data_IF_307614169530
#
_entry.id   IF_307614169530
#
_cell.length_a   1.000
_cell.length_b   1.000
_cell.length_c   1.000
_cell.angle_alpha   90.00
_cell.angle_beta   90.00
_cell.angle_gamma   90.00
#
_symmetry.space_group_name_H-M   'P 1'
#
loop_
_entity.id
_entity.type
_entity.pdbx_description
1 polymer ?
#
# COMPACT_ATOMS: atom_id res chain seq x y z
N UNK A 1 -50.86 14.49 61.23
CA UNK A 1 -50.50 13.20 60.63
C UNK A 1 -49.25 12.93 61.25
N UNK A 2 -48.82 12.07 61.46
CA UNK A 2 -47.80 11.75 62.74
C UNK A 2 -45.92 11.56 62.41
N UNK A 3 -45.33 12.58 63.11
CA UNK A 3 -44.02 12.61 62.89
C UNK A 3 -42.71 11.46 62.77
N UNK A 4 -43.07 10.26 63.29
CA UNK A 4 -42.55 8.87 63.01
C UNK A 4 -42.79 8.39 62.20
N UNK A 5 -42.67 8.60 61.13
CA UNK A 5 -42.70 7.66 59.85
C UNK A 5 -42.09 7.93 59.10
N UNK A 6 -41.71 9.20 58.91
CA UNK A 6 -40.49 9.83 57.83
C UNK A 6 -39.13 9.45 58.32
N UNK A 7 -38.48 8.77 59.85
CA UNK A 7 -37.61 8.50 60.14
C UNK A 7 -36.83 7.27 59.43
N UNK A 8 -38.37 6.30 59.57
CA UNK A 8 -38.02 4.67 58.86
C UNK A 8 -38.06 4.51 57.27
N UNK A 9 -38.04 5.86 56.66
CA UNK A 9 -37.58 5.16 54.95
C UNK A 9 -36.61 6.51 54.53
N UNK A 10 -35.79 6.82 55.42
CA UNK A 10 -34.22 7.58 55.23
C UNK A 10 -33.04 6.61 55.84
N UNK A 11 -33.74 5.56 56.49
CA UNK A 11 -32.77 4.09 57.13
C UNK A 11 -32.75 3.10 55.87
N UNK A 12 -33.66 3.21 55.68
CA UNK A 12 -34.07 2.25 53.98
C UNK A 12 -33.06 2.56 53.11
N UNK A 13 -32.76 3.49 52.60
CA UNK A 13 -31.90 4.37 51.04
C UNK A 13 -30.36 4.37 51.75
N UNK A 14 -30.20 4.67 52.95
CA UNK A 14 -28.81 4.25 53.34
C UNK A 14 -28.12 3.21 53.32
N UNK A 15 -28.73 2.31 53.43
CA UNK A 15 -28.46 0.78 53.11
C UNK A 15 -27.89 -0.08 51.86
N UNK A 16 -28.74 0.69 51.08
CA UNK A 16 -28.31 0.16 49.73
C UNK A 16 -27.64 0.37 48.60
N UNK A 17 -26.98 2.31 49.44
CA UNK A 17 -25.77 2.60 48.69
C UNK A 17 -24.27 1.94 49.03
N UNK A 18 -24.54 1.07 49.87
CA UNK A 18 -23.12 0.31 49.94
C UNK A 18 -22.62 -0.84 49.11
N UNK A 19 -23.72 -1.28 48.45
CA UNK A 19 -23.92 -2.31 47.84
C UNK A 19 -23.67 -2.29 46.42
N UNK A 20 -23.39 -1.08 45.53
CA UNK A 20 -22.43 -0.75 44.40
C UNK A 20 -21.16 -0.62 44.81
N UNK A 21 -20.35 -1.80 45.33
CA UNK A 21 -19.37 -2.21 45.24
C UNK A 21 -19.28 -1.97 43.31
N UNK A 22 -18.60 -1.40 43.06
CA UNK A 22 -18.37 -0.95 41.31
C UNK A 22 -17.47 -2.44 40.86
N UNK A 23 -18.54 -3.48 40.26
CA UNK A 23 -18.29 -4.20 39.21
C UNK A 23 -17.47 -3.91 38.48
N UNK A 24 -15.65 -3.96 38.83
CA UNK A 24 -14.53 -3.54 37.44
C UNK A 24 -15.20 -4.51 36.66
N UNK A 25 -16.32 -4.31 35.31
CA UNK A 25 -16.59 -4.66 34.47
C UNK A 25 -15.16 -5.32 33.52
N UNK A 26 -15.01 -6.64 33.61
CA UNK A 26 -13.51 -6.90 33.49
C UNK A 26 -13.17 -6.06 31.91
N UNK A 27 -12.69 -5.21 31.75
CA UNK A 27 -12.00 -4.44 30.51
C UNK A 27 -11.98 -5.48 29.20
N UNK A 28 -13.32 -5.37 28.44
CA UNK A 28 -13.20 -6.77 27.50
C UNK A 28 -11.85 -6.53 26.46
N UNK A 29 -11.76 -7.52 26.36
CA UNK A 29 -10.71 -8.05 25.54
C UNK A 29 -10.89 -7.21 24.34
N UNK A 30 -10.21 -6.36 23.88
CA UNK A 30 -9.69 -5.59 22.45
C UNK A 30 -9.91 -6.50 21.61
N UNK A 31 -10.73 -6.02 20.28
CA UNK A 31 -10.47 -6.84 19.35
C UNK A 31 -9.50 -6.52 18.40
N UNK A 32 -8.32 -7.84 18.24
CA UNK A 32 -7.43 -8.01 17.22
C UNK A 32 -7.88 -7.50 16.04
N UNK A 33 -7.67 -6.66 15.38
CA UNK A 33 -8.51 -6.24 13.94
C UNK A 33 -7.19 -5.97 13.37
N UNK A 34 -6.77 -6.90 12.97
CA UNK A 34 -5.36 -6.57 11.98
C UNK A 34 -5.95 -6.94 10.12
N UNK A 35 -5.31 -6.07 9.18
CA UNK A 35 -5.80 -6.15 8.19
C UNK A 35 -4.30 -6.39 7.00
N UNK A 36 -3.72 -6.77 6.31
CA UNK A 36 -4.75 -8.75 6.23
C UNK A 36 -4.46 -9.20 7.36
N UNK A 37 -5.52 -10.23 7.37
CA UNK A 37 -5.52 -11.26 8.50
C UNK A 37 -4.55 -12.06 9.01
N UNK A 38 -4.40 -11.78 10.06
CA UNK A 38 -2.80 -12.99 10.72
C UNK A 38 -3.22 -14.30 10.27
N UNK A 39 -2.20 -15.18 10.30
CA UNK A 39 -2.63 -16.75 9.63
C UNK A 39 -3.02 -17.18 11.55
N UNK A 40 -2.37 -16.43 12.60
CA UNK A 40 -2.65 -16.94 13.96
C UNK A 40 -2.48 -15.83 15.06
N UNK A 41 -3.60 -15.75 15.71
CA UNK A 41 -3.80 -14.62 16.90
C UNK A 41 -4.25 -15.40 18.24
N UNK A 42 -3.59 -15.47 18.68
CA UNK A 42 -4.39 -15.29 20.27
C UNK A 42 -3.92 -14.05 21.09
N UNK A 43 -5.54 -13.57 21.89
CA UNK A 43 -5.32 -12.31 22.32
C UNK A 43 -5.17 -12.56 23.96
N UNK A 44 -4.79 -11.62 24.32
CA UNK A 44 -4.22 -12.41 26.09
C UNK A 44 -5.05 -10.97 26.98
N UNK A 45 -4.90 -11.44 28.26
CA UNK A 45 -5.54 -10.06 28.73
C UNK A 45 -4.15 -8.64 29.42
N UNK A 46 -5.15 -7.76 28.91
CA UNK A 46 -4.86 -6.52 29.26
C UNK A 46 -3.99 -5.49 28.14
N UNK A 47 -3.21 -4.33 27.89
CA UNK A 47 -2.73 -3.66 27.03
C UNK A 47 -1.53 -3.13 27.28
N UNK A 48 -0.75 -2.93 26.37
CA UNK A 48 0.79 -2.58 26.75
C UNK A 48 0.13 -1.05 25.80
N UNK A 49 0.69 -0.04 26.79
CA UNK A 49 0.34 1.13 26.97
C UNK A 49 1.61 2.21 26.51
N UNK A 50 1.72 2.58 25.81
CA UNK A 50 3.17 3.17 25.05
C UNK A 50 3.81 4.01 26.53
N UNK A 51 4.61 4.53 26.80
CA UNK A 51 5.12 5.47 27.94
C UNK A 51 5.35 6.64 26.84
N UNK A 52 5.80 7.54 27.73
CA UNK A 52 6.06 8.69 27.02
C UNK A 52 7.53 9.17 26.64
N UNK A 53 8.25 8.34 26.96
CA UNK A 53 9.73 8.00 26.64
C UNK A 53 9.83 6.47 26.21
N UNK A 54 9.83 6.40 24.36
CA UNK A 54 9.87 4.97 23.90
C UNK A 54 11.26 4.80 23.86
N UNK A 55 11.75 3.48 23.96
CA UNK A 55 12.65 3.04 23.42
C UNK A 55 12.92 1.49 22.28
N UNK A 56 13.29 2.07 21.18
CA UNK A 56 13.12 0.95 19.89
C UNK A 56 14.72 -0.18 19.96
N UNK A 57 14.32 -1.29 20.42
CA UNK A 57 15.34 -1.79 20.12
C UNK A 57 15.85 -2.43 18.74
N UNK A 58 16.73 -2.54 18.51
CA UNK A 58 17.14 -3.39 17.22
C UNK A 58 18.23 -4.55 17.54
N UNK A 59 19.04 -5.49 16.36
CA UNK A 59 20.26 -5.70 16.75
C UNK A 59 20.97 -6.09 15.20
N UNK A 60 20.34 -5.46 14.00
CA UNK A 60 20.90 -5.57 12.87
C UNK A 60 20.95 -4.11 12.23
N UNK A 61 21.89 -3.56 11.28
CA UNK A 61 21.23 -2.83 10.50
C UNK A 61 20.10 -2.42 9.56
N UNK A 62 19.45 -3.82 9.45
CA UNK A 62 17.86 -3.70 8.27
C UNK A 62 16.93 -3.31 9.87
N UNK A 63 17.55 -4.23 10.97
CA UNK A 63 16.34 -3.64 12.37
C UNK A 63 16.71 -2.14 12.49
N UNK A 64 17.62 -1.47 12.41
CA UNK A 64 17.93 -0.05 12.40
C UNK A 64 17.00 0.92 11.80
N UNK A 65 16.92 0.11 10.78
CA UNK A 65 15.99 0.99 9.34
C UNK A 65 14.58 0.66 9.98
N UNK A 66 14.01 -0.16 10.36
CA UNK A 66 12.98 -0.40 10.62
C UNK A 66 12.51 0.34 11.87
N UNK A 67 13.50 0.16 13.41
CA UNK A 67 13.13 0.82 14.38
C UNK A 67 13.11 2.30 13.88
N UNK A 68 14.36 3.20 13.19
CA UNK A 68 14.36 4.37 12.65
C UNK A 68 12.57 5.02 12.14
N UNK A 69 12.29 4.13 11.04
CA UNK A 69 10.96 3.82 10.21
C UNK A 69 9.57 4.41 11.78
N UNK A 70 9.41 3.29 12.61
CA UNK A 70 8.54 3.44 13.45
C UNK A 70 9.06 4.51 14.63
N UNK A 71 10.15 4.86 14.74
CA UNK A 71 10.13 6.15 15.90
C UNK A 71 9.47 7.56 15.48
N UNK A 72 10.01 7.58 14.05
CA UNK A 72 9.37 8.78 12.93
C UNK A 72 7.94 8.99 12.73
N UNK A 73 7.73 7.55 12.70
CA UNK A 73 5.91 7.63 12.81
C UNK A 73 5.28 8.08 14.44
N UNK A 74 5.94 7.53 15.39
CA UNK A 74 5.42 7.51 16.48
C UNK A 74 5.77 8.98 17.24
N UNK A 75 6.64 9.77 16.34
CA UNK A 75 7.06 10.67 16.87
C UNK A 75 6.11 11.70 16.51
N UNK A 76 5.79 11.53 15.07
CA UNK A 76 4.84 12.69 14.21
C UNK A 76 3.91 12.45 14.96
N UNK A 77 2.93 11.40 15.30
CA UNK A 77 1.23 11.24 15.90
C UNK A 77 1.56 11.43 17.51
N UNK A 78 2.36 11.11 17.91
CA UNK A 78 2.26 11.19 19.58
C UNK A 78 3.21 12.45 20.23
N UNK A 79 3.92 13.07 19.88
CA UNK A 79 4.66 13.88 20.34
C UNK A 79 5.93 13.58 21.31
N UNK A 80 6.10 12.07 21.73
CA UNK A 80 6.91 11.44 22.30
C UNK A 80 8.02 11.32 22.10
N UNK A 81 8.88 11.11 23.26
CA UNK A 81 10.36 11.14 23.18
C UNK A 81 10.46 9.67 22.45
N UNK A 82 11.21 9.54 21.29
CA UNK A 82 11.64 7.86 21.13
C UNK A 82 13.13 7.93 20.44
N UNK A 83 14.11 7.21 21.63
CA UNK A 83 15.24 6.98 21.14
C UNK A 83 15.63 5.34 20.60
N UNK A 84 16.32 4.87 19.89
CA UNK A 84 16.87 3.82 19.21
C UNK A 84 17.85 3.18 20.28
N UNK A 85 17.95 2.16 20.50
CA UNK A 85 19.32 1.54 21.61
C UNK A 85 19.16 -0.02 20.74
N UNK A 86 20.58 -0.58 21.32
CA UNK A 86 21.27 -2.03 20.75
C UNK A 86 20.78 -2.65 21.85
N UNK A 87 20.78 -2.14 23.34
CA UNK A 87 20.43 -2.91 24.69
C UNK A 87 18.22 -3.16 24.59
N UNK A 88 18.21 -3.83 25.42
CA UNK A 88 16.45 -4.15 26.15
C UNK A 88 15.57 -2.63 25.79
N UNK A 89 14.73 -2.69 24.79
CA UNK A 89 13.64 -1.34 24.88
C UNK A 89 12.39 -1.95 25.50
N UNK A 90 11.52 -0.88 25.36
CA UNK A 90 9.87 -1.15 25.21
C UNK A 90 9.44 -1.97 24.27
N UNK A 91 10.02 -1.68 22.81
CA UNK A 91 9.67 -2.52 21.69
C UNK A 91 11.15 -2.71 21.10
N UNK A 92 11.10 -4.01 20.43
CA UNK A 92 12.14 -5.22 20.28
C UNK A 92 11.99 -5.42 18.53
N UNK A 93 12.90 -5.07 17.87
CA UNK A 93 12.88 -5.71 16.55
C UNK A 93 14.08 -6.38 16.28
N UNK A 94 13.82 -8.04 16.17
CA UNK A 94 14.91 -8.85 16.63
C UNK A 94 14.93 -9.84 15.23
N UNK A 95 15.88 -9.54 14.30
CA UNK A 95 15.95 -10.15 12.99
C UNK A 95 17.20 -11.45 13.22
N UNK A 96 16.53 -12.66 12.95
CA UNK A 96 17.67 -14.07 13.54
C UNK A 96 17.19 -15.09 12.15
N UNK A 97 18.51 -14.61 11.32
CA UNK A 97 18.37 -15.90 10.11
C UNK A 97 18.67 -16.81 10.41
N UNK A 98 18.90 -17.32 11.32
CA UNK A 98 18.83 -19.08 11.85
C UNK A 98 17.22 -19.33 12.31
N UNK A 99 16.23 -18.84 12.34
CA UNK A 99 14.71 -18.58 12.47
C UNK A 99 14.11 -19.51 11.22
N UNK A 100 13.47 -20.62 11.84
CA UNK A 100 12.86 -21.50 11.27
C UNK A 100 11.21 -21.05 11.01
N UNK A 101 11.18 -20.12 9.24
CA UNK A 101 10.09 -19.59 9.38
C UNK A 101 10.77 -19.08 8.03
N UNK A 102 9.40 -18.68 7.10
CA UNK A 102 9.45 -18.03 5.67
C UNK A 102 10.32 -16.46 5.92
N UNK A 103 10.47 -15.90 4.72
CA UNK A 103 11.34 -14.86 4.47
C UNK A 103 10.62 -13.55 5.17
N UNK A 104 9.29 -13.44 4.40
CA UNK A 104 8.07 -12.44 4.69
C UNK A 104 7.56 -12.40 6.30
N UNK A 105 7.65 -13.98 6.93
CA UNK A 105 7.47 -14.17 7.89
C UNK A 105 7.55 -13.27 9.54
N UNK A 106 6.36 -13.52 10.48
CA UNK A 106 7.46 -12.75 11.46
C UNK A 106 5.97 -13.54 12.44
N UNK A 107 6.74 -13.42 13.84
CA UNK A 107 5.76 -13.45 15.15
C UNK A 107 5.94 -11.80 15.94
N UNK A 108 4.64 -11.43 16.58
CA UNK A 108 4.64 -10.08 17.03
C UNK A 108 4.01 -10.28 18.75
N UNK A 109 4.48 -10.58 19.26
CA UNK A 109 4.25 -10.59 20.83
C UNK A 109 4.24 -9.43 21.14
N UNK A 110 3.12 -9.10 22.00
CA UNK A 110 2.26 -8.05 22.93
C UNK A 110 2.08 -7.92 24.16
N UNK A 111 2.62 -7.18 25.20
CA UNK A 111 2.38 -8.07 26.62
C UNK A 111 2.41 -6.17 27.41
N UNK A 112 2.25 -6.30 28.63
CA UNK A 112 1.78 -4.92 29.36
C UNK A 112 3.17 -4.30 29.29
N UNK A 113 4.40 -4.88 29.50
CA UNK A 113 5.58 -4.88 29.47
C UNK A 113 6.71 -4.34 28.38
N UNK A 114 5.44 -4.56 27.05
CA UNK A 114 6.64 -4.32 26.10
C UNK A 114 6.38 -5.27 24.77
N UNK A 115 6.91 -4.92 23.52
CA UNK A 115 6.38 -5.62 22.81
C UNK A 115 7.67 -5.64 21.94
N UNK A 116 7.60 -7.28 21.59
CA UNK A 116 8.56 -7.95 20.67
C UNK A 116 8.14 -8.23 19.02
N UNK A 117 8.88 -7.99 17.64
CA UNK A 117 8.76 -8.42 16.40
C UNK A 117 10.26 -9.40 16.10
N UNK A 118 9.37 -10.37 16.24
CA UNK A 118 10.75 -11.41 15.61
C UNK A 118 10.42 -12.10 14.29
N UNK A 119 11.39 -12.07 13.52
CA UNK A 119 11.29 -12.23 12.48
C UNK A 119 12.51 -13.31 11.44
N UNK A 120 12.81 -13.79 10.41
CA UNK A 120 14.02 -14.21 9.64
C UNK A 120 14.71 -13.07 8.98
N UNK A 121 14.31 -11.79 8.37
CA UNK A 121 14.25 -11.22 7.00
C UNK A 121 13.99 -10.04 8.15
N UNK A 122 14.37 -8.70 7.36
CA UNK A 122 14.08 -7.38 7.25
C UNK A 122 12.42 -7.20 6.73
N UNK A 123 12.74 -8.23 5.60
CA UNK A 123 10.69 -8.31 5.38
C UNK A 123 9.83 -8.18 6.46
N UNK A 124 9.94 -9.58 7.07
CA UNK A 124 9.03 -10.28 8.08
C UNK A 124 9.39 -8.85 9.52
N UNK A 125 9.81 -8.74 9.70
CA UNK A 125 10.28 -7.48 10.61
C UNK A 125 9.64 -6.41 10.81
N UNK A 126 9.63 -5.60 9.48
CA UNK A 126 9.20 -5.14 8.42
C UNK A 126 7.42 -5.00 8.44
N UNK A 127 6.93 -6.19 8.45
CA UNK A 127 5.50 -6.70 8.12
C UNK A 127 4.51 -6.62 9.73
N UNK A 128 5.72 -7.50 10.87
CA UNK A 128 5.36 -7.36 12.15
C UNK A 128 5.11 -5.89 12.35
N UNK A 129 5.87 -5.60 12.32
CA UNK A 129 6.00 -3.51 12.66
C UNK A 129 4.37 -2.82 12.16
N UNK A 130 4.14 -3.30 10.66
CA UNK A 130 2.70 -3.23 10.19
C UNK A 130 1.75 -3.55 10.98
N UNK A 131 1.91 -4.75 11.32
CA UNK A 131 0.45 -5.29 12.28
C UNK A 131 0.37 -4.50 13.67
N UNK A 132 2.08 -3.85 14.23
CA UNK A 132 1.91 -3.62 15.33
C UNK A 132 1.44 -1.99 15.47
N UNK A 133 1.46 -1.89 14.45
CA UNK A 133 0.86 -0.35 14.11
C UNK A 133 -0.70 -0.26 13.97
N UNK A 134 -0.94 -1.44 13.34
CA UNK A 134 -2.90 -1.60 13.32
C UNK A 134 -3.16 -1.78 14.77
N UNK A 135 -2.50 -2.42 15.46
CA UNK A 135 -3.12 -2.59 17.26
C UNK A 135 -3.39 -1.38 18.06
N UNK A 136 -2.54 -0.16 17.61
CA UNK A 136 -2.55 1.17 17.87
C UNK A 136 -3.77 1.95 17.45
N UNK A 137 -4.14 2.91 18.08
CA UNK A 137 -5.23 4.10 17.60
C UNK A 137 -4.59 4.56 16.40
N UNK A 138 -6.01 4.39 15.16
CA UNK A 138 -5.69 5.06 14.26
C UNK A 138 -4.83 6.13 13.42
N UNK A 139 -5.03 7.09 14.64
CA UNK A 139 -4.13 8.51 14.56
C UNK A 139 -3.02 7.91 14.99
N UNK A 140 -2.37 6.93 14.66
CA UNK A 140 -1.15 6.53 14.73
C UNK A 140 -0.40 6.60 13.59
N UNK A 141 -1.11 6.39 12.48
CA UNK A 141 -0.67 7.04 11.02
C UNK A 141 -1.14 8.86 10.65
N UNK A 142 -1.23 9.37 11.94
CA UNK A 142 -1.23 11.26 11.48
C UNK A 142 -0.24 11.53 11.40
N UNK A 143 0.01 12.33 9.93
CA UNK A 143 2.06 13.06 9.83
C UNK A 143 2.37 14.21 11.29
N UNK A 144 0.96 14.37 11.78
CA UNK A 144 1.39 15.65 12.95
C UNK A 144 0.51 15.23 13.80
N UNK A 145 0.70 15.85 15.03
CA UNK A 145 0.77 15.69 16.66
C UNK A 145 -0.70 15.83 16.46
N UNK A 146 -0.94 14.13 17.40
CA UNK A 146 -1.97 14.09 18.00
C UNK A 146 -2.62 14.04 19.46
N UNK A 147 -3.68 14.90 19.96
CA UNK A 147 -3.99 15.37 21.72
C UNK A 147 -4.59 14.22 22.11
N UNK A 148 -4.76 14.52 23.24
CA UNK A 148 -6.26 12.92 23.95
C UNK A 148 -6.30 11.66 23.52
N UNK A 149 -5.60 10.94 23.10
CA UNK A 149 -5.85 9.54 22.24
C UNK A 149 -4.62 8.71 23.34
N UNK A 150 -5.39 7.80 24.03
CA UNK A 150 -4.54 7.05 24.65
C UNK A 150 -3.97 5.93 23.67
N UNK A 151 -2.03 5.68 23.46
CA UNK A 151 -1.88 5.14 22.66
C UNK A 151 -1.68 3.88 23.52
N UNK A 152 -2.85 2.74 23.17
CA UNK A 152 -2.88 1.56 23.42
C UNK A 152 -2.94 0.39 22.80
N UNK A 153 -1.97 -0.47 22.95
CA UNK A 153 -2.31 -1.66 21.93
C UNK A 153 -2.62 -3.44 22.82
N UNK A 154 -3.61 -3.67 21.86
CA UNK A 154 -3.97 -4.96 22.69
C UNK A 154 -2.81 -5.74 22.87
N UNK A 155 -2.87 -6.53 23.95
CA UNK A 155 -2.17 -7.81 24.44
C UNK A 155 -2.55 -9.06 23.73
N UNK A 156 -1.55 -9.47 22.65
CA UNK A 156 -1.54 -10.54 22.21
C UNK A 156 -0.05 -11.44 21.44
N UNK A 157 -0.27 -12.70 21.23
CA UNK A 157 0.83 -13.32 20.49
C UNK A 157 0.18 -13.68 18.80
N UNK A 158 1.01 -13.10 18.29
CA UNK A 158 0.83 -13.10 16.40
C UNK A 158 1.70 -14.01 16.02
N UNK A 159 1.60 -14.81 14.85
CA UNK A 159 2.09 -15.56 13.62
C UNK A 159 1.33 -15.62 12.47
N UNK A 160 2.68 -15.09 12.07
CA UNK A 160 1.97 -14.76 10.37
C UNK A 160 3.04 -15.08 9.13
N UNK A 161 2.66 -14.68 8.08
CA UNK A 161 3.21 -15.23 7.19
C UNK A 161 2.29 -15.33 5.53
N UNK A 162 3.04 -14.44 4.70
CA UNK A 162 1.71 -14.63 3.60
C UNK A 162 1.83 -16.14 3.09
N UNK A 163 0.18 -15.75 2.41
CA UNK A 163 -0.18 -17.18 1.55
C UNK A 163 1.01 -17.12 0.03
N UNK A 164 0.44 -15.85 -0.32
CA UNK A 164 1.32 -15.71 -1.67
C UNK A 164 2.86 -14.69 -0.96
N UNK A 165 3.62 -15.35 -2.41
CA UNK A 165 4.48 -14.55 -2.23
C UNK A 165 4.44 -13.46 -3.50
N UNK A 166 3.91 -13.14 -4.21
CA UNK A 166 3.47 -11.84 -5.32
C UNK A 166 2.14 -11.64 -4.70
N UNK A 167 2.56 -10.44 -4.30
CA UNK A 167 0.90 -9.23 -3.94
C UNK A 167 1.38 -7.76 -4.56
N UNK A 168 0.75 -8.14 -6.11
CA UNK A 168 0.70 -6.83 -6.11
C UNK A 168 -0.29 -5.90 -6.51
N UNK A 169 0.13 -4.04 -6.97
CA UNK A 169 -0.83 -3.22 -7.16
C UNK A 169 -0.48 -2.70 -8.23
N UNK A 170 -1.45 -2.78 -9.51
CA UNK A 170 -1.34 -2.15 -10.75
C UNK A 170 -1.66 -0.46 -10.94
N UNK A 171 -0.51 0.56 -11.22
CA UNK A 171 -0.85 1.95 -11.10
C UNK A 171 -0.18 2.58 -12.65
N UNK A 172 -1.40 3.67 -13.13
CA UNK A 172 -1.09 3.59 -14.48
C UNK A 172 -1.37 5.33 -14.22
N UNK A 173 -0.22 5.70 -14.49
CA UNK A 173 0.46 6.86 -14.58
C UNK A 173 0.02 7.78 -16.11
N UNK A 174 -0.61 6.90 -17.14
CA UNK A 174 -0.28 7.49 -18.36
C UNK A 174 -1.45 7.82 -18.65
N UNK A 175 -2.52 7.06 -17.73
CA UNK A 175 -3.94 7.70 -18.29
C UNK A 175 -4.21 9.20 -17.95
N UNK A 176 -3.86 9.72 -16.52
CA UNK A 176 -3.73 10.73 -15.86
C UNK A 176 -2.55 10.83 -14.93
N UNK A 177 -1.73 11.90 -15.35
CA UNK A 177 -0.31 11.98 -14.30
C UNK A 177 -0.68 11.69 -12.79
N UNK A 178 0.58 11.09 -12.28
CA UNK A 178 0.49 10.89 -10.66
C UNK A 178 1.66 11.47 -10.23
N UNK A 179 1.81 12.34 -9.81
CA UNK A 179 2.77 13.01 -9.29
C UNK A 179 3.69 11.85 -8.41
N UNK A 180 5.20 12.42 -8.46
CA UNK A 180 6.28 11.27 -7.81
C UNK A 180 5.91 11.24 -5.76
N UNK A 181 5.18 12.63 -5.38
CA UNK A 181 4.32 12.66 -4.14
C UNK A 181 3.65 11.72 -3.72
N UNK A 182 2.30 11.81 -5.12
CA UNK A 182 1.52 10.75 -4.42
C UNK A 182 1.95 9.21 -5.24
N UNK A 183 2.33 9.17 -5.82
CA UNK A 183 3.43 7.60 -5.79
C UNK A 183 3.79 6.91 -4.47
N UNK A 184 4.47 8.08 -3.55
CA UNK A 184 4.97 7.73 -2.43
C UNK A 184 4.23 7.16 -1.67
N UNK A 185 2.77 7.96 -1.26
CA UNK A 185 1.54 7.85 -0.71
C UNK A 185 1.26 6.70 -0.93
N UNK A 186 1.12 6.24 -2.23
CA UNK A 186 0.54 4.87 -2.68
C UNK A 186 1.50 3.91 -2.21
N UNK A 187 3.09 3.66 -1.91
CA UNK A 187 3.73 2.66 -1.31
C UNK A 187 3.22 2.72 -0.39
N UNK A 188 3.46 4.15 0.48
CA UNK A 188 2.78 3.79 2.27
C UNK A 188 2.16 3.08 2.20
N UNK A 189 0.94 2.92 1.45
CA UNK A 189 -0.36 2.43 1.90
C UNK A 189 -0.02 1.34 1.38
N UNK A 190 0.39 0.62 0.30
CA UNK A 190 0.60 -0.61 0.09
C UNK A 190 1.65 -1.48 1.27
N UNK A 191 2.48 -0.49 1.72
CA UNK A 191 3.18 -1.54 2.87
C UNK A 191 2.75 -1.36 4.07
N UNK A 192 1.20 -0.28 4.57
CA UNK A 192 0.41 -0.80 5.78
C UNK A 192 -0.11 -2.50 5.32
N UNK A 193 -0.68 -2.49 4.19
CA UNK A 193 -1.17 -3.84 3.81
C UNK A 193 -0.07 -5.10 2.99
N UNK A 194 1.24 -4.86 3.88
CA UNK A 194 2.06 -5.73 3.33
C UNK A 194 2.11 -5.95 1.66
N UNK A 195 1.42 -5.20 0.59
CA UNK A 195 1.43 -5.68 -0.66
C UNK A 195 3.09 -5.40 -1.03
N UNK A 196 3.55 -6.28 -1.69
CA UNK A 196 5.33 -5.88 -1.80
C UNK A 196 5.62 -6.25 -3.48
N UNK A 197 4.56 -6.15 -4.65
CA UNK A 197 5.13 -6.03 -6.11
C UNK A 197 4.48 -4.51 -6.15
N UNK A 198 4.95 -3.40 -6.81
CA UNK A 198 4.61 -2.14 -7.59
C UNK A 198 4.77 -2.75 -9.08
N UNK A 199 3.49 -2.57 -9.88
CA UNK A 199 3.31 -2.78 -11.64
C UNK A 199 2.91 -1.49 -11.95
N UNK A 200 4.50 -0.65 -12.48
CA UNK A 200 4.32 0.64 -13.21
C UNK A 200 3.84 0.83 -14.36
N UNK A 201 2.39 0.83 -14.85
CA UNK A 201 2.03 0.70 -16.42
C UNK A 201 2.60 2.59 -16.98
N UNK A 202 3.76 2.54 -17.38
CA UNK A 202 4.34 4.02 -17.87
C UNK A 202 4.31 4.06 -19.25
N UNK A 203 3.55 3.22 -20.19
CA UNK A 203 3.42 3.86 -21.31
C UNK A 203 2.13 3.33 -21.91
N UNK A 204 1.31 4.32 -22.66
CA UNK A 204 0.03 4.46 -23.16
C UNK A 204 -0.06 5.26 -24.70
N UNK A 205 -1.35 4.84 -25.00
CA UNK A 205 -1.62 5.95 -25.79
C UNK A 205 -1.57 7.49 -25.91
N UNK A 206 -2.05 7.71 -24.51
CA UNK A 206 -2.38 9.22 -23.94
C UNK A 206 -1.08 9.56 -23.24
N UNK A 207 0.05 8.62 -23.26
CA UNK A 207 1.07 9.10 -22.41
C UNK A 207 2.06 8.23 -22.33
N UNK A 208 3.57 9.05 -22.27
CA UNK A 208 4.83 8.27 -21.66
C UNK A 208 5.70 8.69 -20.82
N UNK A 209 5.67 7.49 -19.69
CA UNK A 209 5.90 8.17 -18.66
C UNK A 209 7.51 7.74 -17.97
N UNK A 210 8.07 7.14 -18.90
CA UNK A 210 9.76 7.32 -18.89
C UNK A 210 11.03 7.40 -19.36
N UNK A 211 11.72 8.33 -18.96
CA UNK A 211 12.84 8.69 -20.12
C UNK A 211 13.29 7.98 -20.50
N UNK A 212 13.59 7.94 -21.54
CA UNK A 212 14.54 7.16 -22.63
C UNK A 212 15.55 8.35 -23.32
N UNK A 213 16.96 8.32 -22.42
CA UNK A 213 17.89 9.11 -23.27
C UNK A 213 18.34 9.17 -24.84
N UNK A 214 18.05 8.30 -25.33
CA UNK A 214 17.67 8.00 -26.72
C UNK A 214 16.78 8.50 -27.37
N UNK A 215 15.95 8.64 -26.86
CA UNK A 215 14.79 9.20 -27.92
C UNK A 215 14.04 10.33 -26.69
N UNK A 216 14.37 11.45 -26.58
CA UNK A 216 14.09 12.37 -26.02
C UNK A 216 12.61 13.33 -26.11
N UNK A 217 11.95 12.99 -27.53
CA UNK A 217 11.08 13.20 -28.02
C UNK A 217 9.65 12.44 -27.32
N UNK A 218 10.34 11.28 -26.78
CA UNK A 218 9.13 10.19 -26.23
C UNK A 218 8.69 10.84 -24.78
N UNK A 219 9.56 11.47 -24.10
CA UNK A 219 8.62 12.38 -23.37
C UNK A 219 8.82 13.96 -23.12
N UNK A 220 9.53 14.44 -24.00
CA UNK A 220 9.02 16.04 -24.14
C UNK A 220 8.05 16.38 -25.44
N UNK A 221 7.29 15.01 -25.96
CA UNK A 221 6.53 15.60 -26.48
C UNK A 221 5.08 14.38 -26.25
N UNK A 222 5.83 12.76 -25.69
CA UNK A 222 4.44 11.83 -25.38
C UNK A 222 3.91 11.87 -24.39
N UNK A 223 4.45 12.57 -23.61
CA UNK A 223 3.94 13.05 -21.76
C UNK A 223 3.15 13.91 -22.11
N UNK A 224 2.56 14.33 -23.19
CA UNK A 224 2.25 15.54 -22.96
C UNK A 224 0.71 15.66 -23.82
N UNK A 225 -0.33 16.18 -23.62
CA UNK A 225 -1.73 16.01 -24.02
C UNK A 225 -2.36 17.41 -24.00
N UNK A 226 -2.87 17.40 -25.96
CA UNK A 226 -3.35 19.02 -26.08
C UNK A 226 -4.95 18.86 -25.96
N UNK A 227 -5.61 17.95 -25.23
CA UNK A 227 -6.75 17.96 -25.42
C UNK A 227 -7.88 16.73 -24.55
N UNK A 228 -8.90 17.01 -23.62
CA UNK A 228 -9.44 15.74 -22.89
C UNK A 228 -9.54 14.74 -23.78
N UNK A 229 -10.22 13.59 -23.26
CA UNK A 229 -10.13 12.05 -23.60
C UNK A 229 -9.88 12.13 -25.07
N UNK A 230 -8.70 11.31 -25.64
CA UNK A 230 -8.33 10.86 -26.81
C UNK A 230 -9.61 10.74 -27.77
N UNK A 231 -10.29 11.43 -28.19
CA UNK A 231 -11.44 10.64 -29.60
C UNK A 231 -10.37 9.30 -29.70
N UNK A 232 -10.66 8.47 -29.96
CA UNK A 232 -10.61 7.06 -30.25
C UNK A 232 -9.94 7.54 -31.57
N UNK A 233 -8.68 7.74 -32.09
CA UNK A 233 -8.26 8.01 -32.92
C UNK A 233 -8.74 6.56 -34.29
N UNK A 234 -10.05 7.62 -35.22
CA UNK A 234 -10.51 7.17 -36.52
C UNK A 234 -9.64 6.93 -37.66
N UNK A 235 -8.95 6.19 -38.08
CA UNK A 235 -7.94 5.29 -39.05
C UNK A 235 -8.26 6.27 -40.33
N UNK A 236 -8.70 7.41 -40.15
CA UNK A 236 -8.38 8.56 -41.06
C UNK A 236 -7.84 9.44 -41.65
N UNK A 237 -6.98 9.57 -40.87
CA UNK A 237 -6.11 10.93 -41.13
C UNK A 237 -5.01 10.47 -42.18
N UNK A 238 -5.04 10.83 -43.31
CA UNK A 238 -4.35 10.27 -44.48
C UNK A 238 -3.57 11.59 -44.59
N UNK A 239 -3.73 12.59 -44.84
CA UNK A 239 -3.26 14.34 -45.32
C UNK A 239 -2.24 14.48 -45.08
N UNK A 240 -0.86 14.34 -44.38
CA UNK A 240 0.06 14.57 -44.10
C UNK A 240 1.08 14.00 -44.86
N UNK A 241 1.00 12.81 -45.38
CA UNK A 241 1.75 11.81 -45.97
C UNK A 241 2.23 12.06 -47.47
N UNK A 242 0.66 12.94 -47.82
CA UNK A 242 0.91 13.19 -49.24
C UNK A 242 1.85 14.16 -50.08
N UNK A 243 1.71 14.61 -49.24
CA UNK A 243 2.25 16.09 -49.58
C UNK A 243 3.79 16.39 -50.04
N UNK A 244 4.83 15.29 -49.49
CA UNK A 244 6.45 15.21 -50.21
C UNK A 244 6.60 13.82 -51.06
N UNK A 245 5.74 13.75 -52.15
CA UNK A 245 6.42 12.84 -53.28
C UNK A 245 6.37 11.57 -53.03
N UNK A 246 6.49 10.70 -54.20
CA UNK A 246 6.97 9.07 -53.57
C UNK A 246 7.59 9.05 -52.32
N UNK A 247 7.25 8.10 -51.39
CA UNK A 247 7.95 7.70 -50.30
C UNK A 247 8.05 6.66 -50.26
N UNK A 248 8.88 6.19 -49.55
CA UNK A 248 9.61 4.20 -49.77
C UNK A 248 9.05 4.10 -47.95
N UNK A 249 7.56 3.41 -48.56
CA UNK A 249 6.94 2.72 -47.08
C UNK A 249 7.88 1.14 -46.51
N UNK A 250 8.16 1.30 -45.05
CA UNK A 250 8.24 -0.02 -44.66
C UNK A 250 6.72 -0.38 -44.44
N UNK A 251 6.57 -1.77 -44.25
CA UNK A 251 5.34 -1.74 -43.47
C UNK A 251 5.90 -2.66 -42.68
N UNK A 252 5.35 -2.39 -40.95
CA UNK A 252 5.59 -2.90 -40.28
C UNK A 252 4.56 -3.69 -39.54
N UNK A 253 4.28 -4.76 -39.36
CA UNK A 253 2.90 -5.20 -39.01
C UNK A 253 2.88 -5.38 -37.34
N UNK A 254 2.66 -4.71 -36.44
CA UNK A 254 2.48 -4.92 -35.04
C UNK A 254 1.28 -5.26 -34.60
N UNK A 255 1.21 -6.42 -34.13
CA UNK A 255 -0.40 -7.15 -33.48
C UNK A 255 -0.67 -6.74 -32.63
N UNK A 256 -2.13 -6.21 -32.54
CA UNK A 256 -2.23 -5.75 -31.41
C UNK A 256 -3.02 -6.67 -30.35
N UNK A 257 -2.38 -6.57 -29.14
CA UNK A 257 -2.78 -7.74 -28.01
C UNK A 257 -4.26 -6.95 -27.18
N UNK A 258 -4.87 -7.32 -27.06
CA UNK A 258 -5.91 -6.76 -26.14
C UNK A 258 -6.89 -8.18 -25.33
N UNK A 259 -5.89 -7.48 -23.94
CA UNK A 259 -7.03 -8.30 -23.01
C UNK A 259 -5.73 -9.99 -22.67
N UNK A 260 -4.45 -9.70 -23.85
CA UNK A 260 -3.48 -10.86 -23.48
C UNK A 260 -3.84 -11.65 -24.83
N UNK A 261 -4.82 -11.78 -25.68
CA UNK A 261 -4.73 -12.83 -26.39
C UNK A 261 -4.74 -12.06 -28.01
N UNK A 262 -3.71 -12.68 -29.02
CA UNK A 262 -4.13 -11.74 -30.80
C UNK A 262 -5.44 -11.39 -30.79
N UNK A 263 -6.07 -10.40 -31.25
CA UNK A 263 -7.05 -9.93 -31.01
C UNK A 263 -7.85 -9.57 -32.80
N UNK A 264 -6.76 -9.83 -33.90
CA UNK A 264 -6.50 -9.36 -35.23
C UNK A 264 -6.54 -10.13 -36.17
N UNK A 265 -7.55 -11.12 -36.61
CA UNK A 265 -7.53 -12.46 -37.55
C UNK A 265 -7.23 -11.77 -38.78
N UNK A 266 -6.96 -10.45 -39.14
CA UNK A 266 -7.83 -9.94 -40.01
C UNK A 266 -6.46 -9.91 -41.21
N UNK A 267 -7.02 -10.83 -42.34
CA UNK A 267 -6.01 -10.43 -43.59
C UNK A 267 -5.79 -9.01 -44.30
N UNK A 268 -4.64 -8.46 -43.69
CA UNK A 268 -3.84 -7.25 -44.20
C UNK A 268 -3.43 -6.84 -45.99
N UNK A 269 -4.55 -6.47 -46.31
CA UNK A 269 -4.33 -6.43 -48.22
C UNK A 269 -4.19 -4.62 -47.78
N UNK A 270 -2.97 -4.27 -49.08
CA UNK A 270 -2.67 -3.14 -49.70
C UNK A 270 -3.22 -2.83 -51.27
N UNK A 271 -3.95 -1.81 -50.90
CA UNK A 271 -4.56 -1.11 -52.28
C UNK A 271 -3.75 -0.14 -52.95
N UNK A 272 -3.30 0.40 -54.19
CA UNK A 272 -3.04 0.82 -54.75
C UNK A 272 -3.84 1.62 -55.91
N UNK A 273 -3.32 2.84 -56.58
CA UNK A 273 -4.42 3.32 -56.87
C UNK A 273 -3.21 4.63 -58.04
N UNK A 274 -3.09 4.19 -59.21
CA UNK A 274 -2.15 5.63 -59.74
C UNK A 274 -3.69 6.89 -59.93
N UNK A 275 -2.47 7.47 -60.21
CA UNK A 275 -3.07 9.29 -60.25
C UNK A 275 -4.05 8.83 -61.50
N UNK A 276 -3.65 8.50 -62.77
CA UNK A 276 -5.16 7.98 -63.91
C UNK A 276 -5.51 7.44 -63.87
N UNK A 277 -5.77 6.32 -62.86
CA UNK A 277 -7.21 5.29 -62.06
C UNK A 277 -7.92 6.06 -61.23
N UNK A 278 -9.16 5.29 -62.09
CA UNK A 278 -10.14 5.44 -60.73
C UNK A 278 -10.36 4.75 -59.60
N UNK A 279 -9.87 3.44 -59.70
CA UNK A 279 -10.68 2.59 -58.75
C UNK A 279 -9.02 1.89 -58.49
N UNK A 280 -9.22 1.80 -56.74
CA UNK A 280 -7.89 1.33 -56.32
C UNK A 280 -7.62 -0.40 -56.53
N UNK A 281 -6.58 -0.85 -56.28
CA UNK A 281 -6.53 -2.43 -57.18
C UNK A 281 -5.30 -2.95 -55.81
N UNK A 282 -6.36 -4.32 -55.49
CA UNK A 282 -5.01 -4.87 -54.56
C UNK A 282 -3.37 -5.00 -54.66
N UNK A 283 -2.64 -5.10 -54.28
CA UNK A 283 -0.97 -5.44 -54.38
C UNK A 283 -1.01 -6.75 -54.12
N UNK A 284 -0.87 -7.41 -54.77
CA UNK A 284 -0.18 -9.13 -54.64
C UNK A 284 0.92 -8.99 -54.49
N UNK A 285 1.19 -10.72 -53.40
CA UNK A 285 2.74 -10.75 -53.44
C UNK A 285 4.17 -10.20 -53.84
N UNK A 286 4.12 -10.47 -55.09
CA UNK A 286 4.96 -10.48 -55.89
C UNK A 286 5.39 -8.84 -56.54
N UNK A 287 4.62 -7.54 -55.77
CA UNK A 287 4.91 -6.81 -56.01
C UNK A 287 5.58 -5.63 -54.40
N UNK A 288 5.33 -6.59 -53.29
CA UNK A 288 5.69 -6.46 -52.16
C UNK A 288 7.34 -5.94 -51.98
N UNK A 289 7.97 -7.20 -52.42
CA UNK A 289 9.47 -7.75 -52.18
C UNK A 289 10.14 -7.56 -53.57
N UNK A 290 10.37 -6.73 -53.80
CA UNK A 290 12.00 -6.20 -54.55
C UNK A 290 12.74 -4.88 -53.92
#
# INVERSE_FOLDING_TARGET
MNMKKIHQIFCSLAVCAIMLGGNTTPACAGDVNIIPVPVKTQVMKGEFVLPQTVTISYQTPEGRNIAQYLADKLKASTGYAVSLGEKKGHISIQITPSLKMTDEGYRLTVTSKGVVIKAKTGKGAFYGMQSFMQLLPAQIESPVMVSGVKWAAQCCDITDAPRFGYRGFHLDPCRHFITVENVKKQLDLMSMFKVNTMHFHLTEDQGWRIEIKKYPKLTSVGSLRTEGDVKASTMNDSSVALAKGLHPIKVVFLANIIGGWPSWWSSTAIEMRKDNEKEFTAVGGSQLFR
#
